data_IF_467267683769
#
_entry.id   IF_467267683769
#
_cell.length_a   1.000
_cell.length_b   1.000
_cell.length_c   1.000
_cell.angle_alpha   90.00
_cell.angle_beta   90.00
_cell.angle_gamma   90.00
#
_symmetry.space_group_name_H-M   'P 1'
#
loop_
_entity.id
_entity.type
_entity.pdbx_description
1 polymer ?
#
# COMPACT_ATOMS: atom_id res chain seq x y z
N UNK A 1 -11.39 5.34 -28.53
CA UNK A 1 -12.03 4.09 -28.19
C UNK A 1 -12.04 3.18 -26.90
N UNK A 2 -12.67 3.31 -25.97
CA UNK A 2 -12.84 2.71 -24.63
C UNK A 2 -13.23 1.37 -24.69
N UNK A 3 -11.75 0.36 -24.42
CA UNK A 3 -11.68 -1.08 -24.35
C UNK A 3 -12.23 -1.50 -23.25
N UNK A 4 -13.14 -2.28 -23.00
CA UNK A 4 -13.88 -2.80 -21.71
C UNK A 4 -13.47 -4.17 -21.19
N UNK A 5 -13.16 -4.44 -19.96
CA UNK A 5 -12.71 -5.54 -19.34
C UNK A 5 -13.15 -6.67 -19.81
N UNK A 6 -14.43 -6.79 -20.04
CA UNK A 6 -15.26 -7.98 -20.74
C UNK A 6 -14.34 -8.36 -21.83
N UNK A 7 -14.45 -7.39 -22.61
CA UNK A 7 -13.73 -7.79 -24.23
C UNK A 7 -12.77 -8.39 -24.41
N UNK A 8 -11.37 -7.80 -23.19
CA UNK A 8 -10.24 -8.03 -23.20
C UNK A 8 -10.29 -9.29 -22.51
N UNK A 9 -11.23 -10.28 -21.78
CA UNK A 9 -11.17 -11.05 -21.00
C UNK A 9 -11.51 -12.14 -22.57
N UNK A 10 -12.84 -11.82 -22.74
CA UNK A 10 -13.12 -12.76 -23.90
C UNK A 10 -11.76 -13.20 -25.02
N UNK A 11 -11.04 -12.05 -25.81
CA UNK A 11 -10.00 -12.21 -26.69
C UNK A 11 -9.07 -13.01 -26.29
N UNK A 12 -8.57 -12.40 -25.11
CA UNK A 12 -7.58 -13.85 -24.07
C UNK A 12 -7.87 -14.86 -23.59
N UNK A 13 -9.18 -15.64 -24.09
CA UNK A 13 -9.68 -16.80 -24.03
C UNK A 13 -9.75 -17.56 -25.12
N UNK A 14 -9.76 -16.51 -26.34
CA UNK A 14 -9.50 -17.61 -27.47
C UNK A 14 -7.99 -17.27 -28.10
N UNK A 15 -7.00 -17.12 -27.53
CA UNK A 15 -5.63 -16.94 -27.59
C UNK A 15 -4.85 -18.41 -27.63
N UNK A 16 -4.16 -18.89 -28.33
CA UNK A 16 -3.02 -19.74 -28.03
C UNK A 16 -2.26 -19.69 -27.05
N UNK A 17 -1.92 -21.32 -26.59
CA UNK A 17 -1.17 -21.41 -25.29
C UNK A 17 -0.19 -20.52 -25.55
N UNK A 18 0.62 -20.10 -26.56
CA UNK A 18 2.17 -19.45 -27.08
C UNK A 18 1.84 -17.77 -26.88
N UNK A 19 0.42 -17.56 -27.46
CA UNK A 19 0.33 -15.81 -27.45
C UNK A 19 -0.25 -15.85 -25.58
N UNK A 20 -0.80 -16.72 -24.94
CA UNK A 20 -0.92 -16.35 -23.38
C UNK A 20 0.14 -16.16 -22.64
N UNK A 21 1.61 -17.21 -23.11
CA UNK A 21 2.64 -16.61 -22.72
C UNK A 21 3.56 -15.33 -22.66
N UNK A 22 3.10 -15.12 -23.75
CA UNK A 22 3.36 -13.50 -24.34
C UNK A 22 3.27 -12.68 -23.76
N UNK A 23 1.64 -13.15 -23.61
CA UNK A 23 0.99 -11.98 -22.68
C UNK A 23 1.03 -11.79 -21.82
N UNK A 24 1.22 -12.80 -20.79
CA UNK A 24 1.71 -12.76 -19.53
C UNK A 24 2.78 -12.42 -19.24
N UNK A 25 4.02 -12.90 -19.82
CA UNK A 25 5.72 -12.04 -19.69
C UNK A 25 5.41 -9.92 -19.65
N UNK A 26 4.46 -10.01 -20.90
CA UNK A 26 4.17 -8.48 -20.86
C UNK A 26 3.74 -7.84 -19.88
N UNK A 27 2.45 -8.50 -19.14
CA UNK A 27 1.94 -8.42 -18.07
C UNK A 27 2.63 -8.01 -16.75
N UNK A 28 3.32 -9.32 -16.53
CA UNK A 28 4.03 -9.46 -15.37
C UNK A 28 5.40 -8.22 -15.59
N UNK A 29 6.23 -7.99 -16.45
CA UNK A 29 6.75 -7.01 -16.92
C UNK A 29 6.59 -5.43 -16.72
N UNK A 30 5.10 -5.61 -17.28
CA UNK A 30 4.15 -4.33 -16.68
C UNK A 30 3.98 -4.03 -15.40
N UNK A 31 3.63 -4.43 -14.26
CA UNK A 31 3.29 -5.11 -13.04
C UNK A 31 4.68 -4.93 -12.45
N UNK A 32 6.07 -5.22 -12.67
CA UNK A 32 6.97 -5.16 -12.26
C UNK A 32 7.89 -3.66 -12.35
N UNK A 33 7.61 -3.14 -13.38
CA UNK A 33 7.98 -1.51 -13.90
C UNK A 33 7.21 -1.04 -12.69
N UNK A 34 5.50 -1.22 -12.36
CA UNK A 34 4.79 -0.45 -11.84
C UNK A 34 4.98 -0.80 -10.44
N UNK A 35 5.17 -1.86 -9.81
CA UNK A 35 5.95 -2.35 -8.10
C UNK A 35 6.87 -0.71 -8.06
N UNK A 36 6.12 0.40 -7.63
CA UNK A 36 6.59 1.27 -6.69
C UNK A 36 7.36 0.78 -5.77
N UNK A 37 8.86 0.21 -6.07
CA UNK A 37 9.51 0.30 -5.03
C UNK A 37 9.65 1.70 -4.30
N UNK A 38 9.29 2.08 -2.94
CA UNK A 38 9.40 3.18 -2.62
C UNK A 38 10.50 3.91 -2.84
N UNK A 39 10.58 4.87 -3.59
CA UNK A 39 12.27 5.59 -3.98
C UNK A 39 13.17 5.90 -2.56
N UNK A 40 12.58 5.39 -2.09
CA UNK A 40 13.52 5.63 -0.33
C UNK A 40 13.11 5.32 0.61
N UNK A 41 14.06 4.35 1.44
CA UNK A 41 13.62 3.90 2.69
C UNK A 41 12.79 4.99 3.81
N UNK A 42 12.19 4.57 4.61
CA UNK A 42 11.66 5.48 5.72
C UNK A 42 13.13 5.84 6.75
N UNK A 43 14.11 5.71 6.67
CA UNK A 43 15.06 6.36 7.30
C UNK A 43 15.35 7.38 6.37
N UNK A 44 15.64 7.07 4.89
CA UNK A 44 15.86 8.14 4.13
C UNK A 44 14.54 9.12 3.70
N UNK A 45 13.91 9.31 4.21
CA UNK A 45 12.67 9.96 4.22
C UNK A 45 12.87 10.38 5.04
N UNK A 46 12.69 10.11 5.85
CA UNK A 46 12.44 11.45 7.74
C UNK A 46 14.13 11.76 7.13
N UNK A 47 15.29 11.76 6.65
CA UNK A 47 16.34 12.66 6.65
C UNK A 47 15.95 13.58 5.61
N UNK A 48 15.48 13.41 4.35
CA UNK A 48 15.16 14.40 3.60
C UNK A 48 14.11 15.11 4.01
N UNK A 49 13.13 14.92 5.21
CA UNK A 49 12.30 15.79 5.85
C UNK A 49 12.88 16.94 6.64
N UNK A 50 14.44 16.23 6.92
CA UNK A 50 14.87 17.03 7.75
C UNK A 50 15.67 18.42 7.02
N UNK A 51 16.22 18.06 6.01
CA UNK A 51 17.02 18.88 5.25
C UNK A 51 16.39 20.03 4.83
N UNK A 52 14.58 19.61 4.39
CA UNK A 52 14.26 20.13 3.95
C UNK A 52 13.69 21.38 5.39
N UNK A 53 13.97 20.91 6.06
CA UNK A 53 13.34 21.72 7.57
C UNK A 53 11.53 21.72 7.72
N UNK A 54 11.39 20.85 7.50
CA UNK A 54 9.85 20.40 7.81
C UNK A 54 9.66 19.92 9.09
N UNK A 55 10.86 18.78 9.13
CA UNK A 55 11.07 18.83 10.98
C UNK A 55 11.81 18.90 11.36
N UNK A 56 11.78 19.49 12.51
CA UNK A 56 13.08 19.49 13.20
C UNK A 56 14.36 18.70 13.95
N UNK A 57 13.84 17.38 13.93
CA UNK A 57 14.96 16.11 14.30
C UNK A 57 14.75 14.95 14.27
N UNK A 58 15.36 13.86 13.54
CA UNK A 58 15.06 12.47 13.36
C UNK A 58 15.30 11.64 14.52
N UNK A 59 14.21 11.23 15.04
CA UNK A 59 13.99 11.03 16.30
C UNK A 59 14.98 9.42 16.12
N UNK A 60 15.30 8.45 17.11
CA UNK A 60 15.94 7.24 16.73
C UNK A 60 14.55 6.53 17.51
N UNK A 61 14.80 4.83 16.75
CA UNK A 61 14.04 4.31 16.99
C UNK A 61 13.62 4.12 18.86
N UNK A 62 12.92 3.94 18.95
CA UNK A 62 12.78 3.11 19.95
C UNK A 62 12.86 2.41 20.30
N UNK A 63 14.01 2.15 21.33
CA UNK A 63 14.85 0.15 21.64
C UNK A 63 13.83 -0.01 23.24
N UNK A 64 13.61 0.65 23.76
CA UNK A 64 13.30 0.02 25.11
C UNK A 64 11.99 0.47 25.04
N UNK A 65 11.41 -1.02 25.35
CA UNK A 65 10.22 -0.64 25.62
C UNK A 65 9.82 -0.69 26.98
N UNK A 66 10.22 -1.01 28.32
CA UNK A 66 10.15 -1.59 29.33
C UNK A 66 8.79 -0.14 30.24
N UNK A 67 9.27 0.86 28.97
CA UNK A 67 8.01 2.29 29.98
C UNK A 67 6.78 1.56 29.34
N UNK A 68 6.51 0.61 28.87
CA UNK A 68 5.12 0.05 28.51
C UNK A 68 4.46 -1.50 29.01
N UNK A 69 5.67 -2.15 30.11
CA UNK A 69 5.08 -3.16 30.55
C UNK A 69 3.94 -3.05 31.74
N UNK A 70 3.73 -1.86 31.94
CA UNK A 70 2.60 -1.38 32.86
C UNK A 70 1.28 -1.67 32.02
N UNK A 71 1.20 -0.68 30.51
CA UNK A 71 0.29 -0.52 29.66
C UNK A 71 -0.61 -1.95 29.70
N UNK A 72 -1.85 -1.28 30.24
CA UNK A 72 -3.20 -2.30 30.46
C UNK A 72 -4.16 -1.67 29.42
N UNK A 73 -4.08 -1.97 28.22
CA UNK A 73 -4.92 -1.89 26.97
C UNK A 73 -6.76 -1.56 27.40
N UNK A 74 -7.37 -0.02 27.58
CA UNK A 74 -8.78 -0.47 28.19
C UNK A 74 -9.73 -1.12 27.51
N UNK A 75 -10.31 -1.87 27.35
CA UNK A 75 -11.50 -2.68 26.72
C UNK A 75 -12.74 -1.48 26.43
N UNK A 76 -12.33 -0.85 25.36
CA UNK A 76 -13.45 -0.30 24.62
C UNK A 76 -14.73 -1.10 23.83
N UNK A 77 -16.13 -0.64 24.89
CA UNK A 77 -17.71 -0.86 24.55
C UNK A 77 -17.93 -0.20 23.92
N UNK A 78 -18.82 -0.97 22.68
CA UNK A 78 -19.44 -0.16 21.96
C UNK A 78 -19.02 -0.28 20.43
N UNK A 79 -20.01 0.33 19.35
CA UNK A 79 -19.81 0.22 18.08
C UNK A 79 -18.70 1.27 17.46
N UNK A 80 -17.68 0.53 16.37
CA UNK A 80 -16.24 1.52 16.05
C UNK A 80 -16.86 2.12 15.37
N UNK A 81 -16.36 3.31 15.32
CA UNK A 81 -16.06 4.65 15.00
C UNK A 81 -15.82 4.54 13.89
N UNK A 82 -15.37 3.48 12.75
CA UNK A 82 -15.31 3.20 11.42
C UNK A 82 -16.83 2.75 11.28
N UNK A 83 -17.43 1.84 11.85
CA UNK A 83 -18.89 1.99 11.38
C UNK A 83 -19.79 3.17 11.69
N UNK A 84 -19.55 4.21 12.70
CA UNK A 84 -20.59 4.85 12.92
C UNK A 84 -20.37 6.33 11.70
N UNK A 85 -19.10 6.09 11.14
CA UNK A 85 -18.60 6.90 10.21
C UNK A 85 -19.01 6.86 8.63
N UNK A 86 -19.36 5.03 8.93
CA UNK A 86 -19.68 4.81 7.68
C UNK A 86 -21.33 5.35 6.99
N UNK A 87 -22.07 4.99 8.17
CA UNK A 87 -23.65 5.30 8.35
C UNK A 87 -23.92 6.88 8.34
N UNK A 88 -23.21 7.76 8.96
CA UNK A 88 -23.63 9.15 8.64
C UNK A 88 -22.89 9.51 7.50
N UNK A 89 -22.12 9.09 6.35
CA UNK A 89 -22.04 9.31 5.29
C UNK A 89 -22.69 8.88 4.11
N UNK A 90 -23.51 7.80 4.31
CA UNK A 90 -24.61 7.73 3.19
C UNK A 90 -26.19 8.09 3.48
#
# INVERSE_FOLDING_TARGET
>A
MEVTIEQIEHEVRMLSAEDLRKVRELVDSLLESKKVKPKMTEEEFEQHLYEKGIISEVKPPITDFSRYDDYQPITVTGEPISETIIKERR
#
